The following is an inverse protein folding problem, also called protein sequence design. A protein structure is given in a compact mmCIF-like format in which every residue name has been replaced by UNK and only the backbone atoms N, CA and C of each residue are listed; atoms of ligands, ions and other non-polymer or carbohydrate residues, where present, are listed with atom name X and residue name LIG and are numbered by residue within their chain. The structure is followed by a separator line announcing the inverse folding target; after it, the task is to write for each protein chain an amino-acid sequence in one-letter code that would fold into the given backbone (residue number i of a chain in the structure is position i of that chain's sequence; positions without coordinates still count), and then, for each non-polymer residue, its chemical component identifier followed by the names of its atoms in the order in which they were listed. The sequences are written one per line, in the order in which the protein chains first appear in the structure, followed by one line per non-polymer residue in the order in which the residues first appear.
data_IF_373004876910
#
_entry.id   IF_373004876910
#
_cell.length_a   1.000
_cell.length_b   1.000
_cell.length_c   1.000
_cell.angle_alpha   90.00
_cell.angle_beta   90.00
_cell.angle_gamma   90.00
#
_symmetry.space_group_name_H-M   'P 1'
#
loop_
_entity.id
_entity.type
_entity.pdbx_description
1 polymer ?
#
# COMPACT_ATOMS: atom_id res chain seq x y z
N UNK A 1 -7.67 8.94 -17.92
CA UNK A 1 -7.46 7.74 -17.58
C UNK A 1 -7.81 7.44 -15.72
N UNK A 2 -8.18 7.43 -14.98
CA UNK A 2 -8.25 7.95 -13.50
C UNK A 2 -7.91 6.56 -13.01
N UNK A 3 -6.79 7.15 -12.11
CA UNK A 3 -5.84 6.37 -11.06
C UNK A 3 -6.23 7.20 -9.55
N UNK A 4 -6.90 5.97 -8.83
CA UNK A 4 -7.35 6.10 -7.32
C UNK A 4 -5.88 6.18 -6.57
N UNK A 5 -5.87 6.86 -5.72
CA UNK A 5 -5.21 6.72 -4.58
C UNK A 5 -5.28 5.47 -3.66
N UNK A 6 -4.29 4.71 -3.54
CA UNK A 6 -4.40 3.10 -2.81
C UNK A 6 -4.86 3.43 -1.53
N UNK A 7 -6.12 2.77 -0.89
CA UNK A 7 -6.47 2.95 0.94
C UNK A 7 -5.85 2.33 1.65
N UNK A 8 -5.22 1.19 0.44
CA UNK A 8 -4.23 0.23 1.76
C UNK A 8 -3.12 1.03 2.15
N UNK A 9 -1.98 1.66 1.69
CA UNK A 9 -0.92 2.44 2.10
C UNK A 9 -1.19 4.04 1.70
N UNK A 10 -2.47 4.77 1.25
CA UNK A 10 -2.71 6.01 1.19
C UNK A 10 -1.89 6.47 0.49
N UNK A 11 -1.48 6.39 -0.52
CA UNK A 11 -0.18 6.60 -1.31
C UNK A 11 0.68 6.68 -0.88
N UNK A 12 1.71 6.00 0.35
CA UNK A 12 3.53 5.38 0.59
C UNK A 12 3.67 4.70 -0.68
N UNK A 13 2.52 3.76 -1.05
CA UNK A 13 3.35 2.48 -1.54
C UNK A 13 3.98 1.23 -0.81
N UNK A 14 4.00 1.52 0.83
CA UNK A 14 4.40 0.92 1.55
C UNK A 14 3.35 0.70 2.55
N UNK A 15 2.88 -0.48 3.36
CA UNK A 15 2.65 -0.78 4.12
C UNK A 15 3.07 -0.95 6.05
N UNK A 16 2.98 -0.53 6.93
CA UNK A 16 3.34 -0.97 8.35
C UNK A 16 3.02 -2.22 8.83
N UNK A 17 3.27 -3.27 8.58
CA UNK A 17 2.95 -4.72 9.19
C UNK A 17 3.47 -4.69 10.56
N UNK A 18 2.57 -4.40 11.80
CA UNK A 18 2.76 -5.25 12.71
C UNK A 18 3.41 -6.58 12.68
N UNK A 19 5.00 -6.38 13.11
CA UNK A 19 5.90 -7.85 13.09
C UNK A 19 5.99 -7.72 14.58
N UNK A 20 6.25 -8.88 14.88
CA UNK A 20 6.33 -9.47 16.68
C UNK A 20 7.65 -8.59 17.79
N UNK A 21 7.06 -8.37 18.56
CA UNK A 21 7.35 -7.87 20.09
C UNK A 21 8.31 -6.10 19.55
N UNK A 22 9.66 -5.68 18.45
CA UNK A 22 9.90 -4.86 18.37
C UNK A 22 10.28 -4.68 16.92
N UNK A 23 9.69 -4.98 16.14
CA UNK A 23 9.81 -4.43 14.60
C UNK A 23 8.60 -4.39 13.85
N UNK A 24 8.42 -3.15 13.25
CA UNK A 24 7.36 -2.89 12.74
C UNK A 24 8.39 -3.20 11.14
N UNK A 25 7.67 -3.74 10.90
CA UNK A 25 8.20 -4.71 9.45
C UNK A 25 7.85 -3.56 8.34
N UNK A 26 8.00 -2.78 7.84
CA UNK A 26 7.86 -2.20 6.69
C UNK A 26 7.72 -3.21 5.21
N UNK A 27 6.41 -3.41 4.67
CA UNK A 27 6.54 -4.06 3.44
C UNK A 27 5.89 -3.17 2.09
N UNK A 28 6.23 -3.95 1.04
CA UNK A 28 5.85 -3.08 0.18
C UNK A 28 4.15 -3.39 -0.02
N UNK A 29 3.34 -2.44 -0.31
CA UNK A 29 1.79 -2.55 -0.22
C UNK A 29 1.60 -3.80 -1.69
N UNK A 30 0.64 -4.90 -0.55
CA UNK A 30 0.60 -5.96 -1.90
C UNK A 30 -0.41 -5.50 -3.21
N UNK A 31 -1.29 -4.28 -2.69
CA UNK A 31 -2.18 -3.83 -3.52
C UNK A 31 -2.00 -3.07 -4.82
N UNK A 32 -1.10 -2.37 -4.27
CA UNK A 32 -0.49 -1.37 -5.52
C UNK A 32 1.03 -1.58 -6.02
N UNK A 33 1.74 -2.44 -5.39
CA UNK A 33 2.79 -3.21 -5.88
C UNK A 33 4.38 -2.12 -5.42
N UNK A 34 3.80 -1.43 -4.88
CA UNK A 34 4.55 0.50 -4.42
C UNK A 34 4.25 1.51 -5.20
N UNK A 35 3.33 0.72 -6.47
CA UNK A 35 3.42 2.43 -7.04
C UNK A 35 2.35 3.66 -6.11
N UNK A 36 1.49 3.22 -5.21
CA UNK A 36 0.76 4.20 -4.35
C UNK A 36 -0.52 4.72 -5.05
N UNK A 37 -0.89 4.10 -6.28
CA UNK A 37 -2.35 4.08 -7.21
C UNK A 37 -2.58 2.89 -7.57
N UNK A 38 -3.55 2.90 -7.33
CA UNK A 38 -4.57 2.12 -7.88
C UNK A 38 -5.45 2.38 -9.45
N UNK A 39 -5.20 1.54 -10.25
CA UNK A 39 -6.48 1.87 -11.19
C UNK A 39 -7.65 2.16 -10.87
N UNK A 40 -8.42 3.03 -11.08
CA UNK A 40 -10.10 3.34 -10.42
C UNK A 40 -11.02 1.87 -10.72
N UNK A 41 -10.55 1.32 -11.61
CA UNK A 41 -11.44 -0.36 -11.87
C UNK A 41 -11.09 -1.55 -10.99
N UNK A 42 -10.10 -1.17 -10.38
CA UNK A 42 -9.30 -2.26 -9.36
C UNK A 42 -9.90 -2.06 -7.99
N UNK A 43 -11.17 -1.56 -7.76
CA UNK A 43 -12.06 -1.75 -6.20
C UNK A 43 -11.92 -2.70 -5.55
#
# INVERSE_FOLDING_TARGET
MDEKTCPTCHGTGEIESPGGLFTTAVKSCPRCHGTGRIPAWEE
#
